data_IF_779389588465
#
_entry.id   IF_779389588465
#
_cell.length_a   1.000
_cell.length_b   1.000
_cell.length_c   1.000
_cell.angle_alpha   90.00
_cell.angle_beta   90.00
_cell.angle_gamma   90.00
#
_symmetry.space_group_name_H-M   'P 1'
#
loop_
_entity.id
_entity.type
_entity.pdbx_description
1 polymer ?
#
# COMPACT_ATOMS: atom_id res chain seq x y z
N UNK A 1 62.04 -30.33 24.27
CA UNK A 1 60.96 -29.78 25.43
C UNK A 1 59.92 -28.44 25.46
N UNK A 2 58.75 -28.41 24.83
CA UNK A 2 57.66 -27.88 24.81
C UNK A 2 57.51 -26.35 23.88
N UNK A 3 56.65 -26.85 22.59
CA UNK A 3 55.03 -26.83 22.36
C UNK A 3 54.52 -26.05 22.58
N UNK A 4 53.82 -25.46 22.47
CA UNK A 4 52.15 -24.72 22.25
C UNK A 4 52.04 -23.56 23.33
N UNK A 5 51.05 -22.11 23.31
CA UNK A 5 50.49 -21.68 23.52
C UNK A 5 49.74 -21.05 21.93
N UNK A 6 48.40 -21.53 22.28
CA UNK A 6 47.18 -20.88 21.07
C UNK A 6 46.60 -20.20 21.49
N UNK A 7 46.27 -19.29 21.64
CA UNK A 7 44.61 -18.50 21.30
C UNK A 7 44.37 -17.26 20.71
N UNK A 8 44.32 -17.53 19.35
CA UNK A 8 43.31 -17.03 18.15
C UNK A 8 41.67 -17.03 18.65
N UNK A 9 41.78 -15.67 19.44
CA UNK A 9 40.56 -14.95 20.21
C UNK A 9 39.52 -14.70 18.81
N UNK A 10 38.98 -15.62 18.16
CA UNK A 10 37.73 -15.18 17.50
C UNK A 10 36.58 -15.19 17.67
N UNK A 11 36.97 -13.73 17.54
CA UNK A 11 35.76 -12.47 18.19
C UNK A 11 34.65 -12.48 17.58
N UNK A 12 33.65 -13.87 17.49
CA UNK A 12 32.33 -14.07 16.73
C UNK A 12 31.36 -13.07 17.00
N UNK A 13 31.33 -11.86 16.25
CA UNK A 13 30.56 -10.50 16.21
C UNK A 13 29.29 -11.01 15.17
N UNK A 14 28.47 -12.00 15.84
CA UNK A 14 27.04 -12.15 15.17
C UNK A 14 25.78 -11.01 15.33
N UNK A 15 26.61 -10.12 14.60
CA UNK A 15 25.95 -9.01 14.09
C UNK A 15 24.10 -9.48 13.70
N UNK A 16 23.31 -9.33 14.78
CA UNK A 16 21.86 -9.95 14.34
C UNK A 16 21.37 -8.93 13.54
N UNK A 17 21.59 -9.20 12.43
CA UNK A 17 20.37 -8.54 11.07
C UNK A 17 19.10 -8.56 11.07
N UNK A 18 18.76 -7.55 12.16
CA UNK A 18 17.09 -7.40 12.16
C UNK A 18 16.64 -7.30 11.06
N UNK A 19 16.15 -8.76 9.93
CA UNK A 19 15.46 -8.24 8.44
C UNK A 19 13.70 -7.24 9.24
N UNK A 20 14.34 -6.05 8.59
CA UNK A 20 13.10 -5.64 8.22
C UNK A 20 12.01 -5.76 7.52
N UNK A 21 11.40 -6.51 7.33
CA UNK A 21 10.47 -7.04 5.64
C UNK A 21 10.02 -5.78 5.51
N UNK A 22 9.79 -5.17 4.47
CA UNK A 22 9.16 -4.13 4.26
C UNK A 22 7.64 -5.08 3.76
N UNK A 23 6.53 -5.05 5.17
CA UNK A 23 5.32 -5.50 4.28
C UNK A 23 4.78 -5.12 3.31
N UNK A 24 4.25 -5.53 1.66
CA UNK A 24 3.36 -5.12 1.18
C UNK A 24 2.06 -5.42 0.71
N UNK A 25 0.73 -4.60 0.59
CA UNK A 25 -0.68 -5.24 0.25
C UNK A 25 -1.22 -4.52 -0.69
N UNK A 26 -1.85 -4.58 -1.13
CA UNK A 26 -2.29 -3.84 -2.80
C UNK A 26 -3.88 -4.73 -3.08
N UNK A 27 -5.08 -4.00 -2.97
CA UNK A 27 -5.94 -3.64 -3.06
C UNK A 27 -6.71 -3.06 -4.14
N UNK A 28 -8.25 -3.02 -4.54
CA UNK A 28 -8.56 -2.21 -5.50
C UNK A 28 -10.19 -1.85 -4.90
N UNK A 29 -10.39 -0.35 -5.23
CA UNK A 29 -11.78 0.28 -4.77
C UNK A 29 -12.62 0.09 -6.50
N UNK A 30 -13.55 -0.55 -6.27
CA UNK A 30 -14.14 -1.58 -7.28
C UNK A 30 -15.57 -1.39 -7.10
N UNK A 31 -16.31 -0.38 -5.74
CA UNK A 31 -17.23 0.23 -5.94
C UNK A 31 -18.01 1.34 -5.73
N UNK A 32 -18.86 1.57 -6.65
CA UNK A 32 -19.10 2.96 -7.11
C UNK A 32 -20.38 3.59 -6.77
N UNK A 33 -20.59 4.71 -6.42
CA UNK A 33 -21.58 5.73 -6.43
C UNK A 33 -22.34 5.77 -7.32
N UNK A 34 -21.89 5.82 -8.78
CA UNK A 34 -22.55 6.22 -10.34
C UNK A 34 -21.90 5.18 -11.17
N UNK A 35 -20.91 4.30 -11.26
CA UNK A 35 -20.41 3.39 -12.35
C UNK A 35 -20.84 2.03 -11.67
N UNK A 36 -20.45 1.10 -12.70
CA UNK A 36 -21.13 0.23 -12.05
C UNK A 36 -20.46 -0.47 -11.19
N UNK A 37 -20.17 -1.40 -10.50
CA UNK A 37 -19.96 -2.37 -9.68
C UNK A 37 -18.90 -3.65 -9.61
N UNK A 38 -17.84 -3.83 -8.99
CA UNK A 38 -17.00 -4.77 -9.16
C UNK A 38 -16.31 -4.98 -10.38
N UNK A 39 -15.86 -3.46 -11.14
CA UNK A 39 -14.63 -3.73 -12.30
C UNK A 39 -13.89 -2.16 -11.03
N UNK A 40 -12.61 -2.87 -11.33
CA UNK A 40 -11.83 -2.42 -10.69
C UNK A 40 -10.80 -0.67 -11.01
N UNK A 41 -11.55 0.28 -10.56
CA UNK A 41 -11.53 1.67 -11.04
C UNK A 41 -10.04 2.16 -10.59
N UNK A 42 -9.30 2.43 -9.30
CA UNK A 42 -8.60 2.84 -8.24
C UNK A 42 -7.64 1.52 -7.70
N UNK A 43 -6.16 1.41 -8.07
CA UNK A 43 -5.64 0.69 -7.17
C UNK A 43 -4.78 1.12 -6.12
N UNK A 44 -4.54 0.65 -4.68
CA UNK A 44 -4.42 1.50 -3.82
C UNK A 44 -3.07 0.13 -2.85
N UNK A 45 -1.74 0.19 -2.91
CA UNK A 45 -1.13 -0.27 -2.08
C UNK A 45 -0.27 0.44 -1.32
N UNK A 46 -0.34 -0.21 -0.07
CA UNK A 46 0.09 -0.20 1.23
C UNK A 46 1.59 -0.49 0.93
N UNK A 47 2.80 -0.19 1.52
CA UNK A 47 4.39 -0.79 1.94
C UNK A 47 4.88 -0.17 3.43
N UNK A 48 5.02 -0.71 3.87
CA UNK A 48 5.47 -0.81 5.04
C UNK A 48 7.29 -0.16 5.14
N UNK A 49 7.57 1.16 5.43
CA UNK A 49 9.01 1.75 5.24
C UNK A 49 9.74 1.39 6.38
N UNK A 50 11.18 1.73 6.08
CA UNK A 50 12.23 1.18 7.17
C UNK A 50 12.25 2.16 8.02
N UNK A 51 11.47 3.84 7.64
CA UNK A 51 10.79 4.50 9.20
C UNK A 51 10.14 4.44 10.18
N UNK A 52 9.35 3.07 10.12
CA UNK A 52 8.41 2.97 10.66
C UNK A 52 7.13 3.59 10.41
N UNK A 53 6.46 3.64 9.49
CA UNK A 53 5.33 4.13 8.21
C UNK A 53 4.74 3.60 6.77
N UNK A 54 3.97 3.85 6.39
CA UNK A 54 3.29 3.01 5.41
C UNK A 54 3.40 4.02 4.49
N UNK A 55 4.16 3.96 3.43
CA UNK A 55 3.87 4.61 2.08
C UNK A 55 2.72 4.04 1.47
N UNK A 56 1.79 4.66 0.74
CA UNK A 56 0.44 4.65 0.00
C UNK A 56 0.78 5.23 -1.23
N UNK A 57 0.46 4.20 -2.34
CA UNK A 57 0.17 4.63 -3.33
C UNK A 57 -1.03 4.08 -3.91
N UNK A 58 -1.72 5.19 -4.55
CA UNK A 58 -3.36 4.80 -5.09
C UNK A 58 -3.35 5.44 -6.55
N UNK A 59 -3.27 5.11 -7.70
CA UNK A 59 -3.68 5.01 -8.71
C UNK A 59 -5.07 4.50 -10.12
N UNK A 60 -5.04 5.58 -10.33
CA UNK A 60 -6.71 5.62 -11.28
C UNK A 60 -6.09 4.35 -12.54
N UNK A 61 -7.10 3.40 -13.49
CA UNK A 61 -7.00 2.70 -13.60
C UNK A 61 -7.51 3.12 -15.27
N UNK A 62 -7.55 2.31 -16.39
CA UNK A 62 -7.91 2.19 -17.55
C UNK A 62 -9.62 2.49 -17.52
N UNK A 63 -10.22 1.45 -16.94
CA UNK A 63 -11.60 1.52 -16.96
C UNK A 63 -12.23 3.45 -16.55
N UNK A 64 -11.64 3.93 -16.02
CA UNK A 64 -11.50 5.25 -15.42
C UNK A 64 -11.01 6.59 -15.82
N UNK A 65 -9.75 6.19 -16.93
CA UNK A 65 -8.82 7.15 -17.41
C UNK A 65 -9.45 7.14 -18.58
N UNK A 66 -10.38 6.30 -19.17
CA UNK A 66 -11.06 6.00 -21.21
C UNK A 66 -12.38 7.12 -20.61
N UNK A 67 -12.68 7.82 -18.65
CA UNK A 67 -13.66 8.25 -19.11
C UNK A 67 -13.59 9.84 -18.65
N UNK A 68 -12.29 10.13 -18.19
CA UNK A 68 -11.82 11.30 -18.29
C UNK A 68 -11.87 12.33 -18.83
N UNK A 69 -12.02 13.40 -19.20
CA UNK A 69 -11.57 14.62 -20.00
C UNK A 69 -10.62 15.71 -19.65
N UNK A 70 -11.28 16.42 -18.86
CA UNK A 70 -10.26 17.68 -18.49
C UNK A 70 -10.31 18.03 -16.79
N UNK A 71 -9.21 18.19 -16.40
CA UNK A 71 -8.93 18.16 -15.17
C UNK A 71 -9.32 16.77 -14.47
N UNK A 72 -8.97 15.37 -15.42
CA UNK A 72 -9.39 14.27 -14.48
C UNK A 72 -8.20 13.92 -13.59
N UNK A 73 -8.52 13.04 -12.35
CA UNK A 73 -8.24 12.34 -11.09
C UNK A 73 -8.43 12.61 -9.93
N UNK A 74 -7.78 12.06 -8.78
CA UNK A 74 -7.85 11.70 -7.60
C UNK A 74 -8.03 12.90 -7.21
N UNK A 75 -9.03 13.27 -6.35
CA UNK A 75 -9.21 14.93 -5.63
C UNK A 75 -9.56 14.72 -5.00
N UNK A 76 -10.14 13.23 -3.62
CA UNK A 76 -9.63 13.25 -2.05
C UNK A 76 -9.32 11.53 -2.58
N UNK A 77 -8.68 11.58 -1.10
CA UNK A 77 -8.75 9.94 -0.25
C UNK A 77 -8.53 10.16 0.91
N UNK A 78 -9.45 8.74 1.32
CA UNK A 78 -9.77 9.00 2.44
C UNK A 78 -9.74 7.03 3.26
N UNK A 79 -9.20 6.95 4.23
CA UNK A 79 -9.47 6.20 5.54
C UNK A 79 -9.27 6.25 6.75
N UNK A 80 -9.06 5.50 7.59
CA UNK A 80 -9.59 4.99 9.16
C UNK A 80 -8.81 4.10 10.16
N UNK A 81 -7.94 4.63 11.10
CA UNK A 81 -7.47 3.67 11.75
C UNK A 81 -8.66 3.14 12.64
N UNK A 82 -7.86 1.70 13.45
CA UNK A 82 -9.01 0.58 14.41
C UNK A 82 -8.95 1.58 15.81
N UNK A 83 -8.25 2.67 15.89
CA UNK A 83 -8.07 3.59 17.09
C UNK A 83 -8.93 4.78 17.33
N UNK A 84 -9.51 5.27 15.72
CA UNK A 84 -9.95 6.08 15.48
C UNK A 84 -9.20 7.44 15.55
N UNK A 85 -7.76 7.41 15.38
CA UNK A 85 -7.24 8.13 15.50
C UNK A 85 -6.86 9.09 13.83
N UNK A 86 -6.39 10.09 13.76
CA UNK A 86 -5.78 10.97 13.04
C UNK A 86 -4.74 10.74 12.03
N UNK A 87 -4.23 10.55 11.14
CA UNK A 87 -3.24 10.13 10.63
C UNK A 87 -2.23 11.13 10.69
N UNK A 88 -0.98 11.07 10.64
CA UNK A 88 0.51 11.53 10.48
C UNK A 88 0.84 11.29 9.62
N UNK A 89 0.61 12.62 8.63
CA UNK A 89 0.42 12.33 6.85
C UNK A 89 1.89 13.30 6.41
N UNK A 90 2.81 12.42 6.05
CA UNK A 90 3.95 13.19 5.53
C UNK A 90 4.05 12.91 3.63
N UNK A 91 4.29 13.57 2.72
CA UNK A 91 5.13 13.36 1.24
C UNK A 91 4.05 13.71 0.55
N UNK A 92 3.02 14.57 0.74
CA UNK A 92 1.67 14.75 -0.10
C UNK A 92 2.06 15.79 -1.16
N UNK A 93 1.57 15.68 -2.10
CA UNK A 93 2.01 16.38 -3.59
C UNK A 93 1.30 18.18 -3.42
N UNK A 94 1.52 19.09 -3.82
CA UNK A 94 1.62 20.27 -3.76
C UNK A 94 0.15 20.46 -4.09
N UNK A 95 -0.60 21.66 -2.85
CA UNK A 95 -1.41 21.69 -2.60
C UNK A 95 -2.47 20.78 -2.19
N UNK A 96 -1.85 19.78 -1.80
CA UNK A 96 -2.86 18.55 -0.72
C UNK A 96 -2.55 18.87 0.54
N UNK A 97 -3.79 18.61 0.95
CA UNK A 97 -3.77 19.08 2.78
C UNK A 97 -4.30 17.29 3.54
N UNK A 98 -4.12 17.62 4.81
CA UNK A 98 -5.09 16.50 5.63
C UNK A 98 -6.23 17.31 6.10
N UNK A 99 -6.97 16.93 6.42
CA UNK A 99 -8.24 16.76 7.22
C UNK A 99 -9.40 16.20 7.94
N UNK A 100 -9.53 16.06 9.08
CA UNK A 100 -10.12 14.89 9.72
C UNK A 100 -11.58 14.99 8.86
N UNK A 101 -12.55 14.07 9.96
CA UNK A 101 -13.80 14.06 9.77
C UNK A 101 -14.43 13.96 8.44
N UNK A 102 -14.06 13.52 7.67
CA UNK A 102 -14.51 13.22 6.32
C UNK A 102 -15.14 12.27 5.57
N UNK A 103 -16.68 12.94 5.24
CA UNK A 103 -17.75 12.49 4.48
C UNK A 103 -17.28 11.67 3.12
N UNK A 104 -17.62 10.60 2.39
CA UNK A 104 -17.55 10.51 1.24
C UNK A 104 -18.84 9.54 0.21
N UNK A 105 -19.68 10.61 0.29
CA UNK A 105 -21.01 10.58 -0.62
C UNK A 105 -21.54 9.26 -1.03
N UNK A 106 -21.57 8.42 0.07
CA UNK A 106 -22.04 6.92 -0.16
C UNK A 106 -21.04 6.00 0.89
N UNK A 107 -19.92 5.98 1.03
CA UNK A 107 -18.81 5.36 1.58
C UNK A 107 -18.85 5.75 3.41
N UNK A 108 -19.72 6.20 3.99
CA UNK A 108 -19.45 6.73 5.49
C UNK A 108 -18.65 7.81 5.31
N UNK A 109 -18.28 7.84 6.54
CA UNK A 109 -17.13 8.98 7.05
C UNK A 109 -15.54 8.42 7.51
N UNK A 110 -14.73 8.90 7.24
CA UNK A 110 -13.25 8.58 7.50
C UNK A 110 -12.58 9.39 8.59
N UNK A 111 -11.63 9.05 9.69
CA UNK A 111 -11.19 9.93 10.53
C UNK A 111 -10.15 10.54 9.76
N UNK A 112 -9.68 10.07 8.73
CA UNK A 112 -8.48 11.17 7.98
C UNK A 112 -9.26 11.41 6.76
N UNK A 113 -9.06 12.75 5.88
CA UNK A 113 -9.59 12.42 4.49
C UNK A 113 -7.83 13.53 3.89
N UNK A 114 -7.28 13.31 2.91
CA UNK A 114 -6.93 13.44 2.01
C UNK A 114 -7.66 14.83 0.65
N UNK A 115 -7.37 16.16 0.63
CA UNK A 115 -7.94 16.76 0.10
C UNK A 115 -6.82 17.76 -0.99
N UNK A 116 -6.85 17.73 -2.28
CA UNK A 116 -6.65 18.00 -3.67
C UNK A 116 -7.92 19.10 -3.98
N UNK A 117 -7.69 20.05 -4.37
CA UNK A 117 -8.27 20.75 -5.76
C UNK A 117 -8.62 20.99 -6.74
N UNK A 118 -9.46 21.58 -7.84
CA UNK A 118 -9.47 21.14 -9.30
C UNK A 118 -8.28 21.04 -9.81
N UNK A 119 -7.54 21.67 -9.47
CA UNK A 119 -6.17 21.95 -10.15
C UNK A 119 -4.80 20.96 -9.78
N UNK A 120 -4.84 20.59 -8.80
CA UNK A 120 -4.12 19.77 -8.16
C UNK A 120 -4.19 18.00 -7.85
N UNK A 121 -5.39 17.51 -9.30
CA UNK A 121 -5.82 16.45 -9.27
C UNK A 121 -4.40 15.97 -10.17
N UNK A 122 -4.96 14.21 -9.68
CA UNK A 122 -3.51 13.51 -9.59
C UNK A 122 -4.49 12.13 -10.17
N UNK A 123 -3.55 11.48 -11.26
CA UNK A 123 -3.91 10.06 -11.70
C UNK A 123 -3.11 9.22 -10.61
N UNK A 124 -2.45 9.51 -10.14
CA UNK A 124 -1.48 9.09 -8.98
C UNK A 124 -1.09 9.53 -7.85
N UNK A 125 -1.62 9.39 -6.38
CA UNK A 125 -1.75 9.68 -5.10
C UNK A 125 -0.85 9.39 -4.29
N UNK A 126 0.43 9.90 -4.22
CA UNK A 126 1.38 8.94 -3.25
C UNK A 126 1.62 9.91 -1.86
N UNK A 127 2.03 9.10 -0.89
CA UNK A 127 2.41 9.71 0.40
C UNK A 127 2.66 9.03 1.29
N UNK A 128 3.13 9.31 2.34
CA UNK A 128 3.27 8.26 3.69
C UNK A 128 2.82 8.54 5.03
N UNK A 129 2.56 7.63 5.85
CA UNK A 129 1.90 8.05 7.05
C UNK A 129 2.60 7.45 8.12
N UNK A 130 3.00 8.04 8.87
CA UNK A 130 3.99 8.25 9.69
C UNK A 130 3.42 7.51 10.92
N UNK A 131 4.55 6.36 11.96
CA UNK A 131 4.35 6.01 13.05
C UNK A 131 3.22 4.31 13.29
N UNK A 132 2.68 4.13 11.68
CA UNK A 132 1.90 2.84 11.72
C UNK A 132 2.44 1.52 10.89
N UNK A 133 2.01 0.50 11.45
CA UNK A 133 1.67 -0.59 10.56
C UNK A 133 0.54 -0.64 9.63
N UNK A 134 0.57 -1.63 8.52
CA UNK A 134 -0.38 -1.93 7.78
C UNK A 134 -1.54 -2.32 8.64
N UNK A 135 -1.27 -3.23 9.58
CA UNK A 135 -2.61 -3.83 10.72
C UNK A 135 -3.32 -2.67 11.48
N UNK A 136 -2.51 -1.19 11.74
CA UNK A 136 -3.39 -0.48 12.47
C UNK A 136 -4.39 0.14 11.25
N UNK A 137 -4.99 -0.30 10.04
CA UNK A 137 -5.82 0.53 9.35
C UNK A 137 -6.96 -0.27 9.77
N UNK A 138 -8.05 0.33 9.64
CA UNK A 138 -9.28 -0.26 8.89
C UNK A 138 -9.40 -0.69 7.75
N UNK A 139 -10.46 -1.81 7.58
CA UNK A 139 -10.47 -2.46 6.32
C UNK A 139 -10.79 -1.67 5.31
N UNK A 140 -11.60 -0.46 5.49
CA UNK A 140 -12.33 0.52 4.28
C UNK A 140 -11.12 1.34 3.91
N UNK A 141 -11.44 2.02 2.34
CA UNK A 141 -10.47 2.93 1.99
C UNK A 141 -11.62 3.28 1.06
N UNK A 142 -11.62 4.87 0.71
CA UNK A 142 -12.54 5.84 -0.09
C UNK A 142 -11.58 6.52 -0.97
N UNK A 143 -11.87 6.91 -2.36
CA UNK A 143 -11.67 7.93 -3.20
C UNK A 143 -12.85 8.60 -4.24
N UNK A 144 -12.18 10.13 -4.13
CA UNK A 144 -13.42 10.55 -5.33
C UNK A 144 -12.30 11.21 -6.19
N UNK A 145 -12.81 10.65 -7.46
CA UNK A 145 -12.02 11.16 -8.89
C UNK A 145 -12.90 12.11 -9.26
N UNK A 146 -12.41 12.64 -9.60
CA UNK A 146 -13.60 14.43 -10.59
C UNK A 146 -13.05 14.46 -12.20
N UNK A 147 -12.95 15.46 -12.70
CA UNK A 147 -13.36 15.70 -14.04
C UNK A 147 -13.39 14.64 -15.42
N UNK A 148 -14.47 13.97 -14.83
CA UNK A 148 -15.26 12.77 -15.56
C UNK A 148 -16.12 13.56 -16.32
N UNK A 149 -16.56 13.06 -17.73
CA UNK A 149 -17.74 13.17 -18.52
C UNK A 149 -19.19 13.59 -17.86
N UNK A 150 -19.56 15.03 -18.33
CA UNK A 150 -20.69 15.45 -17.53
C UNK A 150 -21.87 14.75 -18.48
N UNK A 151 -21.61 14.12 -19.63
CA UNK A 151 -23.11 13.32 -20.33
C UNK A 151 -23.36 11.98 -19.43
N UNK A 152 -22.31 11.71 -18.15
CA UNK A 152 -22.55 10.50 -17.44
C UNK A 152 -23.39 10.97 -16.00
N UNK A 153 -23.35 12.43 -15.84
CA UNK A 153 -23.88 13.08 -15.30
C UNK A 153 -22.87 14.12 -14.20
N UNK A 154 -22.99 14.19 -13.04
CA UNK A 154 -21.63 15.00 -12.06
C UNK A 154 -20.72 14.99 -12.21
N UNK A 155 -19.58 15.42 -12.82
CA UNK A 155 -18.69 15.55 -13.36
C UNK A 155 -17.32 14.65 -12.23
N UNK A 156 -17.80 14.02 -11.10
CA UNK A 156 -17.22 13.04 -9.96
C UNK A 156 -18.19 11.85 -9.28
N UNK A 157 -16.91 11.12 -9.26
CA UNK A 157 -17.30 9.44 -8.87
C UNK A 157 -16.43 9.63 -7.73
N UNK A 158 -17.82 8.79 -6.57
CA UNK A 158 -17.01 8.08 -5.49
C UNK A 158 -16.39 6.58 -5.18
N UNK A 159 -15.34 6.48 -4.89
CA UNK A 159 -15.12 4.65 -4.72
C UNK A 159 -14.68 4.10 -3.65
N UNK A 160 -15.57 3.13 -3.46
CA UNK A 160 -14.88 2.73 -1.90
C UNK A 160 -14.42 0.93 -2.65
N UNK A 161 -13.49 0.67 -1.18
CA UNK A 161 -12.87 -0.75 -1.48
C UNK A 161 -12.56 -1.17 -0.35
N UNK A 162 -11.76 -2.64 0.12
CA UNK A 162 -11.42 -3.83 1.00
C UNK A 162 -10.70 -3.65 1.26
N UNK A 163 -9.38 -3.46 2.23
CA UNK A 163 -7.84 -4.24 2.10
C UNK A 163 -8.75 -6.33 2.49
N UNK A 164 -9.62 -6.62 3.21
CA UNK A 164 -10.06 -7.36 2.54
C UNK A 164 -10.97 -8.26 1.62
N UNK A 165 -10.63 -8.82 1.44
CA UNK A 165 -11.44 -9.76 -0.13
C UNK A 165 -12.98 -10.03 0.29
N UNK A 166 -13.77 -9.40 1.13
CA UNK A 166 -14.81 -10.12 1.98
C UNK A 166 -15.61 -8.16 0.92
N UNK A 167 -16.30 -8.80 0.08
CA UNK A 167 -17.83 -8.17 -0.54
C UNK A 167 -18.48 -7.08 1.03
N UNK A 168 -18.40 -5.69 1.55
CA UNK A 168 -19.15 -5.01 2.21
C UNK A 168 -19.88 -4.06 1.16
N UNK A 169 -20.96 -4.42 0.68
CA UNK A 169 -22.38 -4.25 -0.01
C UNK A 169 -23.44 -5.45 0.17
N UNK A 170 -24.56 -5.06 0.47
CA UNK A 170 -25.82 -6.22 0.35
C UNK A 170 -26.04 -6.19 -1.22
N UNK A 171 -25.30 -7.25 -1.93
CA UNK A 171 -25.34 -7.50 -3.07
C UNK A 171 -24.49 -7.39 -4.15
N UNK A 172 -23.30 -7.49 -3.38
CA UNK A 172 -21.78 -7.63 -4.61
C UNK A 172 -21.38 -9.54 -4.68
N UNK A 173 -21.70 -9.56 -5.78
CA UNK A 173 -21.40 -11.01 -6.12
C UNK A 173 -19.40 -11.05 -6.02
N UNK A 174 -18.90 -10.91 -5.17
CA UNK A 174 -17.50 -11.59 -5.00
C UNK A 174 -17.02 -12.32 -5.84
N UNK A 175 -16.25 -11.94 -7.11
CA UNK A 175 -14.98 -12.78 -7.38
C UNK A 175 -13.97 -12.36 -6.38
N UNK A 176 -13.79 -13.46 -5.94
CA UNK A 176 -12.38 -13.89 -4.73
C UNK A 176 -11.27 -13.60 -5.40
N UNK A 177 -10.64 -12.42 -5.63
CA UNK A 177 -9.52 -12.33 -5.87
C UNK A 177 -8.48 -12.24 -4.96
N UNK A 178 -8.28 -13.76 -4.14
CA UNK A 178 -7.48 -13.92 -3.29
C UNK A 178 -6.20 -13.07 -3.49
N UNK A 179 -5.54 -11.76 -3.20
CA UNK A 179 -4.74 -11.50 -2.80
C UNK A 179 -3.76 -11.78 -1.64
N UNK A 180 -3.06 -13.41 -1.78
CA UNK A 180 -2.11 -13.23 -0.70
C UNK A 180 -1.20 -12.98 -0.72
N UNK A 181 -0.82 -11.75 0.06
CA UNK A 181 0.10 -10.94 -0.03
C UNK A 181 1.13 -12.49 0.35
N UNK A 182 2.21 -12.35 -0.85
CA UNK A 182 3.59 -13.14 -0.93
C UNK A 182 3.85 -12.73 0.17
N UNK A 183 4.15 -13.07 1.14
CA UNK A 183 5.97 -12.68 1.92
C UNK A 183 6.79 -13.03 0.89
N UNK A 184 7.98 -12.10 0.62
CA UNK A 184 8.92 -12.21 0.28
C UNK A 184 9.78 -12.51 1.01
N UNK A 185 9.58 -13.97 1.51
CA UNK A 185 9.86 -14.31 2.66
C UNK A 185 11.13 -15.35 2.86
N UNK A 186 12.71 -14.92 3.06
CA UNK A 186 13.55 -15.80 3.26
C UNK A 186 13.98 -16.24 1.83
N UNK A 187 13.58 -16.76 0.73
CA UNK A 187 13.82 -17.14 -0.70
C UNK A 187 15.26 -16.44 -1.09
N UNK A 188 15.45 -15.16 -0.80
CA UNK A 188 16.94 -14.24 -1.12
C UNK A 188 17.73 -14.99 0.10
N UNK A 189 17.57 -14.93 0.75
CA UNK A 189 18.47 -15.46 2.06
C UNK A 189 18.67 -16.93 2.26
N UNK A 190 17.98 -17.93 1.59
CA UNK A 190 18.26 -19.08 1.35
C UNK A 190 18.71 -19.68 0.03
N UNK A 191 18.49 -18.74 -0.67
CA UNK A 191 19.64 -18.29 -2.34
C UNK A 191 20.77 -18.49 -1.83
N UNK A 192 21.02 -16.95 -1.33
CA UNK A 192 22.12 -16.52 -0.69
C UNK A 192 23.08 -17.28 -0.43
N UNK A 193 22.68 -18.08 0.85
CA UNK A 193 23.45 -19.00 2.19
C UNK A 193 23.35 -20.11 1.00
N UNK A 194 22.72 -20.61 0.29
CA UNK A 194 23.18 -21.94 -0.41
C UNK A 194 24.11 -21.76 -1.12
N UNK A 195 24.31 -20.59 -2.17
CA UNK A 195 25.35 -19.88 -2.85
C UNK A 195 26.44 -19.95 -2.45
N UNK A 196 26.33 -19.66 -0.90
CA UNK A 196 27.58 -19.48 -0.31
C UNK A 196 28.15 -20.94 -0.16
N UNK A 197 27.59 -21.70 0.47
CA UNK A 197 27.67 -23.10 0.69
C UNK A 197 27.94 -23.83 -0.56
N UNK A 198 27.47 -23.53 -1.48
CA UNK A 198 28.22 -24.71 -3.05
C UNK A 198 29.24 -24.02 -3.39
N UNK A 199 29.20 -22.97 -3.05
CA UNK A 199 31.21 -21.97 -3.08
C UNK A 199 31.89 -22.95 -2.89
N UNK A 200 31.81 -22.77 -1.53
CA UNK A 200 32.57 -23.40 -0.13
C UNK A 200 32.58 -25.14 -0.65
N UNK A 201 31.89 -25.90 -1.09
CA UNK A 201 32.01 -27.38 -1.34
C UNK A 201 32.63 -27.61 -2.41
N UNK A 202 32.28 -26.76 -3.80
CA UNK A 202 32.94 -26.71 -5.22
C UNK A 202 34.88 -26.47 -4.47
N UNK A 203 35.06 -25.61 -3.92
CA UNK A 203 36.56 -25.60 -3.22
C UNK A 203 37.08 -26.72 -3.02
N UNK A 204 36.37 -27.46 -2.21
CA UNK A 204 37.09 -28.62 -1.70
C UNK A 204 37.14 -29.95 -2.30
N UNK A 205 36.20 -29.63 -3.70
CA UNK A 205 36.88 -30.69 -4.57
C UNK A 205 37.66 -30.76 -5.42
N UNK A 206 38.75 -29.45 -5.95
CA UNK A 206 39.88 -29.32 -6.87
C UNK A 206 41.01 -30.07 -5.34
N UNK A 207 41.05 -30.40 -4.40
CA UNK A 207 42.40 -30.91 -3.36
C UNK A 207 42.35 -32.05 -3.71
#
# INVERSE_FOLDING_TARGET
>A
MSRSIRYSLFLCLITMAASSHAATVSFFLNESNRLPDGINYVSVNLTENLAGGVDVLARTLDPLNDLGIRDFGIQKFAFSFDDGTMADVSGLPDGWKVKGDRGMNGFGKFDTGLLGNAHTRTDVLSFTINGVGIDDFESYFAVKVAGLDSRLGPSNAFFGGSLENGSFGPGSGGTDGNLAAVPVPAAIWLFSSGLVGLMGLARRAKK
#
